data_IF_263083932581
#
_entry.id   IF_263083932581
#
_cell.length_a   1.000
_cell.length_b   1.000
_cell.length_c   1.000
_cell.angle_alpha   90.00
_cell.angle_beta   90.00
_cell.angle_gamma   90.00
#
_symmetry.space_group_name_H-M   'P 1'
#
loop_
_entity.id
_entity.type
_entity.pdbx_description
1 polymer ?
#
# COMPACT_ATOMS: atom_id res chain seq x y z
N UNK A 1 0.86 -20.14 0.35
CA UNK A 1 0.85 -20.18 1.86
C UNK A 1 -0.62 -19.58 2.25
N UNK A 2 -1.31 -20.07 3.01
CA UNK A 2 -2.42 -19.80 3.63
C UNK A 2 -2.60 -20.52 5.22
N UNK A 3 -3.24 -19.48 5.63
CA UNK A 3 -4.12 -20.44 7.26
C UNK A 3 -5.12 -21.18 6.67
N UNK A 4 -5.43 -22.05 7.47
CA UNK A 4 -6.65 -23.32 6.89
C UNK A 4 -8.14 -22.39 8.00
N UNK A 5 -7.37 -21.80 8.95
CA UNK A 5 -8.52 -21.06 9.58
C UNK A 5 -9.15 -20.30 9.08
N UNK A 6 -8.66 -19.39 8.09
CA UNK A 6 -9.19 -18.20 7.30
C UNK A 6 -9.50 -18.17 5.90
N UNK A 7 -10.38 -18.95 5.52
CA UNK A 7 -10.53 -19.31 4.12
C UNK A 7 -10.45 -18.16 3.12
N UNK A 8 -10.49 -18.44 1.64
CA UNK A 8 -10.09 -17.22 0.78
C UNK A 8 -8.84 -16.34 1.23
N UNK A 9 -8.39 -16.28 2.17
CA UNK A 9 -7.10 -15.40 2.26
C UNK A 9 -5.91 -16.87 1.90
N UNK A 10 -5.41 -16.35 0.86
CA UNK A 10 -4.27 -17.10 0.28
C UNK A 10 -3.29 -16.59 -0.34
N UNK A 11 -1.77 -16.77 -0.22
CA UNK A 11 -0.58 -16.19 -1.11
C UNK A 11 -0.34 -17.05 -1.76
N UNK A 12 -0.57 -17.27 -3.06
CA UNK A 12 0.34 -17.93 -4.36
C UNK A 12 1.43 -17.11 -4.77
N UNK A 13 2.27 -17.73 -4.62
CA UNK A 13 4.01 -17.15 -4.81
C UNK A 13 4.37 -17.93 -6.06
N UNK A 14 5.11 -17.74 -6.63
CA UNK A 14 5.85 -17.94 -7.97
C UNK A 14 7.00 -17.57 -7.72
N UNK A 15 8.23 -18.00 -8.05
CA UNK A 15 9.71 -18.46 -7.80
C UNK A 15 10.55 -18.81 -8.90
N UNK A 16 11.36 -18.02 -9.27
CA UNK A 16 12.74 -18.89 -10.44
C UNK A 16 13.61 -18.17 -10.53
N UNK A 17 14.75 -18.48 -9.72
CA UNK A 17 16.39 -18.02 -9.93
C UNK A 17 17.24 -18.75 -10.84
N UNK A 18 18.04 -18.05 -11.25
CA UNK A 18 19.60 -18.58 -12.40
C UNK A 18 20.60 -18.79 -11.40
N UNK A 19 20.74 -17.44 -10.33
CA UNK A 19 21.76 -17.20 -9.51
C UNK A 19 22.02 -17.91 -8.49
N UNK A 20 22.75 -18.47 -7.49
CA UNK A 20 23.38 -18.74 -6.27
C UNK A 20 24.29 -17.42 -5.71
N UNK A 21 23.46 -16.35 -6.10
CA UNK A 21 23.64 -15.01 -4.90
C UNK A 21 24.40 -15.72 -3.74
N UNK A 22 25.87 -15.37 -3.91
CA UNK A 22 26.02 -15.44 -2.15
C UNK A 22 27.29 -14.18 -2.17
N UNK A 23 27.16 -13.57 -0.90
CA UNK A 23 26.15 -13.68 -0.18
C UNK A 23 24.81 -13.18 -0.71
N UNK A 24 23.61 -13.73 -0.07
CA UNK A 24 22.47 -13.43 -0.67
C UNK A 24 22.30 -11.17 -0.31
N UNK A 25 21.47 -10.79 -0.89
CA UNK A 25 21.32 -9.28 -0.49
C UNK A 25 20.43 -9.32 0.70
N UNK A 26 20.67 -8.74 2.14
CA UNK A 26 20.17 -8.39 2.59
C UNK A 26 18.64 -7.71 2.53
N UNK A 27 17.45 -7.98 1.60
CA UNK A 27 16.63 -7.30 1.06
C UNK A 27 15.26 -8.45 1.76
N UNK A 28 14.28 -7.70 2.50
CA UNK A 28 12.76 -8.18 3.03
C UNK A 28 12.10 -7.30 2.74
N UNK A 29 10.99 -7.95 2.27
CA UNK A 29 9.68 -7.15 1.18
C UNK A 29 8.33 -8.01 2.42
N UNK A 30 7.86 -6.66 3.17
CA UNK A 30 6.55 -6.59 3.48
C UNK A 30 5.10 -6.78 3.03
N UNK A 31 4.38 -7.08 2.88
CA UNK A 31 3.48 -7.10 2.31
C UNK A 31 2.12 -7.35 3.22
N UNK A 32 1.32 -6.35 3.05
CA UNK A 32 0.10 -6.45 4.18
C UNK A 32 -1.23 -6.52 2.73
N UNK A 33 -2.42 -7.44 3.16
CA UNK A 33 -3.44 -7.37 2.15
C UNK A 33 -4.47 -6.90 3.71
N UNK A 34 -5.25 -6.04 3.48
CA UNK A 34 -5.97 -5.37 4.44
C UNK A 34 -7.56 -5.26 3.79
N UNK A 35 -8.62 -6.19 4.45
CA UNK A 35 -10.09 -6.21 4.21
C UNK A 35 -10.78 -5.75 5.37
N UNK A 36 -12.28 -5.24 5.16
CA UNK A 36 -12.97 -5.35 6.47
C UNK A 36 -13.05 -3.76 7.21
N UNK A 37 -12.05 -2.36 6.37
CA UNK A 37 -11.53 -1.57 6.67
C UNK A 37 -12.77 -0.68 7.76
N UNK A 38 -12.34 0.23 8.69
CA UNK A 38 -12.97 1.05 9.16
C UNK A 38 -14.20 2.04 8.59
N UNK A 39 -15.45 1.95 8.45
CA UNK A 39 -15.59 3.11 7.67
C UNK A 39 -15.75 4.66 7.37
N UNK A 40 -15.77 5.09 8.24
CA UNK A 40 -15.11 5.97 9.14
C UNK A 40 -13.34 6.49 8.69
N UNK A 41 -12.40 5.75 9.16
CA UNK A 41 -11.46 5.84 7.88
C UNK A 41 -10.91 5.69 6.24
N UNK A 42 -12.04 4.71 5.94
CA UNK A 42 -12.15 4.84 4.63
C UNK A 42 -12.56 5.52 3.83
N UNK A 43 -13.54 6.56 4.40
CA UNK A 43 -14.37 7.99 4.16
C UNK A 43 -13.40 9.11 3.39
N UNK A 44 -12.05 8.99 4.10
CA UNK A 44 -11.19 9.63 3.92
C UNK A 44 -10.40 9.51 1.93
N UNK A 45 -10.55 8.21 1.75
CA UNK A 45 -10.30 7.97 0.44
C UNK A 45 -11.38 7.99 -0.43
N UNK A 46 -12.47 9.14 -0.37
CA UNK A 46 -13.49 9.31 -1.23
C UNK A 46 -13.34 10.65 -1.99
N UNK A 47 -13.38 11.01 -2.92
CA UNK A 47 -13.07 12.35 -4.06
C UNK A 47 -14.32 13.18 -3.19
N UNK A 48 -14.20 14.34 -3.09
CA UNK A 48 -15.19 15.05 -2.31
C UNK A 48 -14.99 16.60 -3.38
N UNK A 49 -16.52 17.23 -3.65
CA UNK A 49 -16.47 18.53 -4.30
C UNK A 49 -15.67 19.91 -3.02
N UNK A 50 -15.21 19.31 -1.93
CA UNK A 50 -14.26 20.12 -1.09
C UNK A 50 -13.28 20.60 -1.65
N UNK A 51 -12.73 20.10 -2.95
CA UNK A 51 -11.63 20.80 -3.24
C UNK A 51 -10.22 19.55 -2.97
N UNK A 52 -10.79 18.53 -1.70
CA UNK A 52 -9.92 17.59 -1.22
C UNK A 52 -8.87 17.11 -2.57
N UNK A 53 -7.26 17.45 -2.20
CA UNK A 53 -6.70 16.10 -3.38
C UNK A 53 -5.63 15.19 -2.70
N UNK A 54 -5.27 14.31 -3.10
CA UNK A 54 -4.29 13.41 -2.64
C UNK A 54 -3.79 13.46 -1.34
N UNK A 55 -3.15 14.37 -1.37
CA UNK A 55 -1.69 15.22 -0.39
C UNK A 55 -2.87 15.34 0.82
N UNK A 56 -4.51 16.20 0.74
CA UNK A 56 -4.56 15.91 1.61
C UNK A 56 -5.45 14.42 2.11
N UNK A 57 -5.72 13.36 1.22
CA UNK A 57 -5.92 12.32 2.04
C UNK A 57 -5.19 11.64 2.73
N UNK A 58 -3.54 11.79 2.08
CA UNK A 58 -1.93 11.38 2.86
C UNK A 58 -1.94 12.31 3.96
N UNK A 59 -2.24 13.15 4.33
CA UNK A 59 -2.05 13.54 5.68
C UNK A 59 -3.73 13.49 7.03
N UNK A 60 -4.84 13.14 6.34
CA UNK A 60 -5.74 12.98 6.95
C UNK A 60 -5.44 11.89 7.28
N UNK A 61 -5.40 10.71 6.89
CA UNK A 61 -4.97 8.68 7.08
C UNK A 61 -4.03 8.59 8.02
N UNK A 62 -3.16 9.49 8.20
CA UNK A 62 -1.87 9.66 9.09
C UNK A 62 -1.09 8.78 8.21
N UNK A 63 -1.39 8.42 7.08
CA UNK A 63 -0.59 7.67 6.19
C UNK A 63 1.04 8.54 6.30
N UNK A 64 0.91 9.71 6.46
CA UNK A 64 2.56 10.58 6.66
C UNK A 64 3.13 10.17 7.25
N UNK A 65 2.23 9.83 8.31
CA UNK A 65 3.33 9.61 9.46
C UNK A 65 3.86 7.89 10.15
N UNK A 66 3.57 7.17 9.12
CA UNK A 66 4.65 6.03 9.15
C UNK A 66 5.73 5.81 8.75
N UNK A 67 6.36 6.50 8.21
CA UNK A 67 7.59 6.72 7.65
C UNK A 67 7.68 7.99 7.23
N UNK A 68 7.93 9.22 8.31
CA UNK A 68 8.16 10.89 8.04
C UNK A 68 9.53 10.81 7.15
N UNK A 69 10.30 10.16 7.42
CA UNK A 69 11.60 10.20 6.65
C UNK A 69 11.80 10.37 4.89
N UNK A 70 10.85 9.32 4.32
CA UNK A 70 10.10 8.87 3.28
C UNK A 70 9.41 10.22 2.17
N UNK A 71 9.80 10.36 1.01
CA UNK A 71 9.16 11.38 0.25
C UNK A 71 7.88 10.52 -0.70
N UNK A 72 6.93 11.32 -0.86
CA UNK A 72 5.75 10.21 -0.97
C UNK A 72 4.97 10.86 -2.46
N UNK A 73 4.81 9.89 -3.12
CA UNK A 73 3.95 10.39 -4.43
C UNK A 73 2.41 9.50 -4.10
N UNK A 74 1.54 10.65 -4.10
CA UNK A 74 0.45 10.06 -3.93
C UNK A 74 -0.21 10.63 -5.08
N UNK A 75 -1.69 9.83 -5.01
CA UNK A 75 -2.48 9.85 -6.29
C UNK A 75 -4.18 9.38 -5.37
N UNK A 76 -5.11 10.47 -6.47
CA UNK A 76 -6.28 10.10 -5.84
C UNK A 76 -7.07 9.45 -7.12
N UNK A 77 -8.19 8.83 -6.96
CA UNK A 77 -8.87 8.33 -8.16
C UNK A 77 -10.13 8.43 -7.94
N UNK A 78 -10.79 8.49 -9.44
CA UNK A 78 -12.62 9.55 -9.20
C UNK A 78 -13.42 8.05 -9.25
N UNK A 79 -14.19 8.38 -8.68
CA UNK A 79 -15.11 9.23 -8.00
C UNK A 79 -14.63 8.56 -6.21
N UNK A 80 -13.58 7.51 -6.17
CA UNK A 80 -13.15 7.25 -5.01
C UNK A 80 -11.76 6.05 -5.00
N UNK A 81 -11.21 6.11 -4.54
CA UNK A 81 -9.87 5.39 -4.35
C UNK A 81 -8.34 6.48 -3.98
N UNK A 82 -7.60 5.71 -3.86
CA UNK A 82 -5.87 5.90 -3.02
C UNK A 82 -4.83 5.56 -3.59
N UNK A 83 -3.75 5.60 -3.89
CA UNK A 83 -2.51 5.36 -4.19
C UNK A 83 -1.43 6.09 -3.87
N UNK A 84 -0.28 5.51 -2.81
CA UNK A 84 0.70 6.20 -2.83
C UNK A 84 2.04 5.40 -3.12
N UNK A 85 3.49 5.88 -3.54
CA UNK A 85 4.37 5.44 -3.66
C UNK A 85 5.42 6.20 -2.60
N UNK A 86 6.35 5.40 -2.15
CA UNK A 86 7.45 6.12 -1.33
C UNK A 86 8.68 5.83 -1.58
N UNK A 87 9.48 6.70 -2.16
CA UNK A 87 11.34 6.29 -2.16
C UNK A 87 11.76 7.22 -1.00
N UNK A 88 12.92 6.79 -0.88
CA UNK A 88 13.69 6.98 -0.18
C UNK A 88 14.90 6.90 -0.88
N UNK A 89 15.97 8.17 -0.89
CA UNK A 89 16.68 8.54 -1.34
C UNK A 89 18.47 7.55 -1.62
N UNK A 90 18.11 6.49 -0.29
CA UNK A 90 19.07 5.31 -0.13
C UNK A 90 18.38 4.49 -0.69
N UNK A 91 16.91 3.70 -1.02
CA UNK A 91 16.55 2.87 -0.60
C UNK A 91 16.67 2.18 -2.42
N UNK A 92 17.16 1.20 -2.80
CA UNK A 92 17.25 0.55 -4.33
C UNK A 92 15.80 -0.34 -4.66
N UNK A 93 14.95 0.30 -3.44
CA UNK A 93 13.66 -1.02 -3.91
C UNK A 93 12.14 0.65 -3.46
N UNK A 94 11.40 0.67 -4.59
CA UNK A 94 10.46 1.49 -3.84
C UNK A 94 9.85 0.66 -3.06
N UNK A 95 8.63 1.23 -1.68
CA UNK A 95 7.56 1.28 -1.24
C UNK A 95 6.71 1.44 -1.53
N UNK A 96 5.62 0.51 -1.86
CA UNK A 96 4.38 1.06 -2.18
C UNK A 96 3.42 0.05 -1.43
N UNK A 97 2.51 1.08 -1.10
CA UNK A 97 1.15 0.91 -0.62
C UNK A 97 0.20 0.70 -1.75
N UNK A 98 -0.22 -0.36 -1.27
CA UNK A 98 -1.39 -0.70 -2.28
C UNK A 98 -2.80 -0.04 -2.33
N UNK A 99 -3.30 0.45 -3.28
CA UNK A 99 -4.48 0.69 -3.79
C UNK A 99 -5.92 0.42 -2.90
N UNK A 100 -6.00 1.65 -2.07
CA UNK A 100 -7.38 1.56 -1.44
C UNK A 100 -8.58 1.78 -1.90
N UNK A 101 -8.89 0.62 -3.14
CA UNK A 101 -9.79 0.33 -3.64
C UNK A 101 -11.31 0.01 -2.60
N UNK A 102 -12.23 0.58 -2.56
CA UNK A 102 -13.71 -0.17 -2.38
C UNK A 102 -14.26 -1.41 -3.27
N UNK A 103 -14.13 -2.09 -2.52
CA UNK A 103 -14.35 -3.60 -3.74
C UNK A 103 -16.09 -3.11 -4.05
N UNK A 104 -16.22 -2.17 -5.32
CA UNK A 104 -18.00 -2.11 -5.68
C UNK A 104 -18.49 -3.91 -5.97
N UNK A 105 -19.02 -4.91 -5.13
CA UNK A 105 -19.99 -5.79 -5.27
C UNK A 105 -20.82 -5.35 -6.48
#
# INVERSE_FOLDING_TARGET
>A
MSDPMVPNCKWHVYFASNESIFPPPRMVTLEMCMTGLNSESVSVFFKKDDGRNAKQMTKLSEISDIQPEMEICDFEFDPCGYSMARLSPLSTSPWRMGSATRATR
#
